data_IF_735544005374
#
_entry.id   IF_735544005374
#
_cell.length_a   1.000
_cell.length_b   1.000
_cell.length_c   1.000
_cell.angle_alpha   90.00
_cell.angle_beta   90.00
_cell.angle_gamma   90.00
#
_symmetry.space_group_name_H-M   'P 1'
#
loop_
_entity.id
_entity.type
_entity.pdbx_description
1 polymer ?
#
# COMPACT_ATOMS: atom_id res chain seq x y z
N UNK A 1 -6.56 0.83 14.21
CA UNK A 1 -6.39 -0.67 13.64
C UNK A 1 -7.37 -0.78 12.50
N UNK A 2 -6.85 -2.08 11.42
CA UNK A 2 -8.01 -1.90 11.11
C UNK A 2 -9.07 -2.69 10.75
N UNK A 3 -9.49 -3.01 12.10
CA UNK A 3 -10.86 -4.19 12.87
C UNK A 3 -10.41 -5.17 13.46
N UNK A 4 -11.32 -5.76 14.27
CA UNK A 4 -10.65 -7.16 15.03
C UNK A 4 -9.93 -7.94 13.95
N UNK A 5 -8.97 -8.48 14.66
CA UNK A 5 -8.39 -10.03 13.80
C UNK A 5 -7.67 -9.64 12.07
N UNK A 6 -7.75 -8.65 11.90
CA UNK A 6 -7.24 -7.56 10.92
C UNK A 6 -5.55 -7.74 11.26
N UNK A 7 -4.97 -8.17 10.26
CA UNK A 7 -3.13 -7.78 10.09
C UNK A 7 -2.95 -7.47 8.90
N UNK A 8 -2.41 -6.51 9.29
CA UNK A 8 -1.39 -5.71 7.87
C UNK A 8 -0.34 -6.79 7.71
N UNK A 9 0.50 -6.23 6.30
CA UNK A 9 1.79 -6.88 6.18
C UNK A 9 2.92 -5.18 6.01
N UNK A 10 3.60 -5.82 5.17
CA UNK A 10 4.85 -4.36 5.35
C UNK A 10 3.95 -2.72 4.76
N UNK A 11 4.29 -2.16 5.29
CA UNK A 11 3.45 -0.56 4.65
C UNK A 11 5.00 -0.07 4.08
N UNK A 12 4.58 0.49 2.98
CA UNK A 12 5.48 1.21 1.95
C UNK A 12 4.86 2.82 1.59
N UNK A 13 6.04 3.77 1.53
CA UNK A 13 5.49 4.79 1.34
C UNK A 13 5.55 5.29 -0.43
N UNK A 14 4.28 6.08 -0.76
CA UNK A 14 4.34 6.24 -2.65
C UNK A 14 4.21 7.63 -2.42
N UNK A 15 4.96 8.74 -2.53
CA UNK A 15 5.00 10.06 -2.68
C UNK A 15 4.43 10.86 -4.15
N UNK A 16 3.76 12.02 -3.87
CA UNK A 16 2.73 12.48 -4.85
C UNK A 16 3.99 13.26 -6.23
N UNK A 17 4.44 13.96 -5.57
CA UNK A 17 5.54 14.68 -6.35
C UNK A 17 7.24 15.06 -5.99
N UNK A 18 8.18 15.19 -6.92
CA UNK A 18 9.07 15.50 -6.43
C UNK A 18 9.45 16.22 -5.70
N UNK A 19 9.93 16.87 -4.51
CA UNK A 19 10.40 17.96 -3.82
C UNK A 19 9.44 18.45 -3.39
N UNK A 20 8.27 17.33 -2.71
CA UNK A 20 7.65 17.80 -1.50
C UNK A 20 7.61 17.55 -0.09
N UNK A 21 7.17 18.02 0.96
CA UNK A 21 7.31 17.21 2.37
C UNK A 21 7.71 15.94 2.20
N UNK A 22 8.02 15.37 3.03
CA UNK A 22 8.73 14.37 3.19
C UNK A 22 7.48 13.21 3.53
N UNK A 23 6.04 13.55 3.84
CA UNK A 23 5.01 12.82 4.24
C UNK A 23 3.52 13.47 2.85
N UNK A 24 4.47 13.96 2.25
CA UNK A 24 3.33 14.48 0.78
C UNK A 24 2.80 12.67 0.11
N UNK A 25 1.90 12.17 0.49
CA UNK A 25 1.81 11.05 -0.10
C UNK A 25 1.17 10.40 0.52
N UNK A 26 1.16 8.82 0.17
CA UNK A 26 0.26 7.95 0.82
C UNK A 26 1.14 6.62 1.69
N UNK A 27 0.63 5.84 2.32
CA UNK A 27 0.92 4.73 2.79
C UNK A 27 -0.02 3.78 2.40
N UNK A 28 0.66 2.66 1.75
CA UNK A 28 -0.02 1.49 1.18
C UNK A 28 0.10 0.39 1.78
N UNK A 29 -0.81 -0.63 2.21
CA UNK A 29 -0.72 -1.99 2.81
C UNK A 29 -1.71 -3.00 2.45
N UNK A 30 -1.66 -4.16 2.73
CA UNK A 30 -2.05 -4.85 2.30
C UNK A 30 -2.99 -5.52 3.73
N UNK A 31 -4.07 -5.49 4.27
CA UNK A 31 -4.38 -6.33 5.19
C UNK A 31 -5.39 -7.68 5.17
N UNK A 32 -4.98 -8.74 6.06
CA UNK A 32 -5.74 -9.89 5.97
C UNK A 32 -6.95 -9.88 7.38
N UNK A 33 -7.85 -9.88 6.76
CA UNK A 33 -8.68 -10.70 7.63
C UNK A 33 -8.63 -11.95 8.25
N UNK A 34 -8.50 -12.42 9.60
CA UNK A 34 -7.88 -13.77 10.28
C UNK A 34 -9.31 -14.72 10.52
N UNK A 35 -9.67 -15.82 9.75
CA UNK A 35 -11.05 -16.49 9.53
C UNK A 35 -11.74 -16.65 8.66
N UNK A 36 -11.93 -15.25 7.68
CA UNK A 36 -12.38 -15.06 6.35
C UNK A 36 -11.67 -15.37 5.62
N UNK A 37 -10.40 -14.94 6.04
CA UNK A 37 -9.62 -15.23 4.55
C UNK A 37 -9.17 -14.12 3.52
N UNK A 38 -10.00 -12.97 3.58
CA UNK A 38 -10.54 -11.85 2.88
C UNK A 38 -9.34 -10.68 3.50
N UNK A 39 -9.01 -10.63 2.42
CA UNK A 39 -7.63 -9.50 1.63
C UNK A 39 -8.33 -7.88 1.74
N UNK A 40 -7.61 -6.67 1.48
CA UNK A 40 -7.53 -5.79 0.82
C UNK A 40 -6.22 -5.37 1.25
N UNK A 41 -6.57 -4.34 -0.38
CA UNK A 41 -5.87 -3.22 -0.10
C UNK A 41 -6.11 -1.98 0.02
N UNK A 42 -5.00 -1.48 0.86
CA UNK A 42 -5.55 -0.44 1.75
C UNK A 42 -4.44 0.82 1.14
N UNK A 43 -5.40 1.97 1.28
CA UNK A 43 -4.44 3.60 0.63
C UNK A 43 -4.98 4.46 1.70
N UNK A 44 -3.54 4.90 2.78
CA UNK A 44 -3.81 6.08 3.97
C UNK A 44 -3.06 7.23 3.38
N UNK A 45 -3.81 8.48 3.56
CA UNK A 45 -3.37 9.46 3.99
C UNK A 45 -1.93 9.92 4.35
N UNK A 46 -1.03 9.97 3.86
CA UNK A 46 0.43 10.03 5.04
C UNK A 46 0.10 11.56 5.75
N UNK A 47 -0.29 12.32 5.04
CA UNK A 47 -0.15 13.52 5.88
C UNK A 47 -1.55 13.92 7.27
N UNK A 48 -2.29 12.53 6.91
CA UNK A 48 -3.38 12.69 8.17
C UNK A 48 -2.41 12.04 9.35
N UNK A 49 -2.56 12.82 10.81
CA UNK A 49 -1.82 12.38 11.90
C UNK A 49 -2.43 10.78 12.41
N UNK A 50 -3.45 10.32 11.84
CA UNK A 50 -4.53 8.95 12.57
C UNK A 50 -4.19 8.24 10.98
N UNK A 51 -3.41 8.76 10.03
CA UNK A 51 -3.27 7.77 8.33
C UNK A 51 -4.50 7.30 7.84
N UNK A 52 -5.42 8.29 7.82
CA UNK A 52 -7.16 7.58 7.12
C UNK A 52 -7.21 7.38 6.00
N UNK A 53 -8.13 6.00 6.29
CA UNK A 53 -7.60 5.12 4.99
C UNK A 53 -9.13 5.91 3.89
N UNK A 54 -8.56 6.50 2.60
CA UNK A 54 -8.93 7.20 1.71
C UNK A 54 -9.26 6.31 0.75
N UNK A 55 -9.04 4.73 0.39
CA UNK A 55 -9.00 4.33 -0.58
C UNK A 55 -9.24 2.44 0.18
N UNK A 56 -9.68 1.70 -0.01
CA UNK A 56 -10.23 0.45 0.34
C UNK A 56 -10.32 -0.59 -0.90
N UNK A 57 -9.58 -1.63 -1.28
CA UNK A 57 -9.77 -2.69 -2.88
C UNK A 57 -9.88 -3.75 -2.09
N UNK A 58 -11.61 -4.29 -1.94
CA UNK A 58 -11.69 -6.22 -1.69
C UNK A 58 -10.79 -6.29 -2.75
N UNK A 59 -10.12 -7.65 -2.58
CA UNK A 59 -9.24 -8.53 -3.09
C UNK A 59 -9.98 -10.19 -3.54
N UNK A 60 -9.97 -10.21 -4.63
CA UNK A 60 -10.74 -11.91 -4.71
C UNK A 60 -10.22 -12.63 -4.41
N UNK A 61 -8.98 -12.43 -4.38
CA UNK A 61 -7.92 -13.88 -3.95
C UNK A 61 -7.66 -12.96 -2.25
N UNK A 62 -6.62 -14.60 -1.12
CA UNK A 62 -6.13 -13.95 -0.38
C UNK A 62 -4.58 -13.69 -0.53
N UNK A 63 -3.88 -12.71 -0.35
CA UNK A 63 -2.60 -11.86 -0.25
C UNK A 63 -1.68 -12.83 1.04
N UNK A 64 -1.02 -13.75 1.21
CA UNK A 64 -0.29 -14.88 2.00
C UNK A 64 0.39 -13.34 3.19
N UNK A 65 0.50 -13.53 4.20
CA UNK A 65 2.06 -12.69 4.90
C UNK A 65 3.40 -13.23 3.77
N UNK A 66 3.87 -11.74 3.77
CA UNK A 66 5.24 -11.72 2.91
C UNK A 66 6.05 -11.07 4.10
N UNK A 67 7.42 -10.32 3.16
CA UNK A 67 8.58 -10.20 4.05
C UNK A 67 8.31 -8.67 2.81
N UNK A 68 9.63 -8.36 2.33
CA UNK A 68 9.32 -6.63 1.66
C UNK A 68 8.93 -6.57 0.33
N UNK A 69 8.18 -5.35 -0.11
CA UNK A 69 7.58 -4.77 -1.13
C UNK A 69 8.31 -3.40 -2.08
N UNK A 70 7.69 -3.55 -3.33
CA UNK A 70 8.64 -1.98 -3.79
C UNK A 70 7.29 -1.67 -4.22
N UNK A 71 6.96 -0.06 -4.91
CA UNK A 71 6.04 0.03 -5.22
C UNK A 71 7.20 0.93 -6.98
N UNK A 72 6.88 0.58 -7.94
CA UNK A 72 7.40 0.62 -9.35
C UNK A 72 6.26 1.77 -10.07
N UNK A 73 6.77 3.32 -10.25
CA UNK A 73 6.32 3.86 -11.01
C UNK A 73 6.03 3.02 -12.58
N UNK A 74 4.88 4.11 -13.45
CA UNK A 74 4.71 4.14 -14.36
C UNK A 74 6.46 4.47 -15.65
N UNK A 75 6.93 5.12 -15.07
CA UNK A 75 8.01 5.98 -15.43
C UNK A 75 9.49 4.95 -15.34
N UNK A 76 8.97 4.32 -13.78
CA UNK A 76 10.01 3.08 -13.48
C UNK A 76 10.23 1.51 -14.56
N UNK A 77 9.02 1.08 -15.00
CA UNK A 77 8.32 0.47 -15.49
C UNK A 77 9.00 0.54 -17.21
N UNK A 78 8.54 2.03 -17.51
CA UNK A 78 9.11 2.16 -18.61
C UNK A 78 10.77 2.32 -18.96
N UNK A 79 11.52 2.64 -18.22
CA UNK A 79 12.90 2.76 -18.01
C UNK A 79 13.38 1.03 -18.22
N UNK A 80 12.63 0.10 -17.82
CA UNK A 80 12.61 -1.36 -18.01
C UNK A 80 12.62 -1.82 -19.40
N UNK A 81 11.38 -1.23 -20.22
CA UNK A 81 11.41 -1.42 -21.25
C UNK A 81 12.36 -1.10 -22.31
N UNK A 82 12.97 0.04 -22.17
CA UNK A 82 13.92 0.54 -23.04
C UNK A 82 15.28 0.19 -22.72
N UNK A 83 15.57 -0.60 -22.02
CA UNK A 83 16.93 -1.41 -21.34
C UNK A 83 17.23 -2.08 -22.79
N UNK A 84 18.34 -2.12 -24.12
CA UNK A 84 18.67 -2.42 -24.88
C UNK A 84 19.94 -3.15 -24.37
#
# INVERSE_FOLDING_TARGET
SFGERCFAGESFFVGTKEGGDEDDGYVLTYTQEEGSGQSRFVVMDAKSPTLDIVASVRLTQRVPCGFHGLFASEKDLQKQKNWK
#
